data_IF_512909840456
#
_entry.id   IF_512909840456
#
_cell.length_a   1.000
_cell.length_b   1.000
_cell.length_c   1.000
_cell.angle_alpha   90.00
_cell.angle_beta   90.00
_cell.angle_gamma   90.00
#
_symmetry.space_group_name_H-M   'P 1'
#
loop_
_entity.id
_entity.type
_entity.pdbx_description
1 polymer ?
#
# COMPACT_ATOMS: atom_id res chain seq x y z
N UNK A 1 -25.71 21.27 -19.02
CA UNK A 1 -24.91 19.60 -18.61
C UNK A 1 -24.54 19.84 -17.31
N UNK A 2 -24.68 19.68 -16.52
CA UNK A 2 -23.91 19.41 -15.15
C UNK A 2 -22.62 18.29 -14.84
N UNK A 3 -21.85 19.07 -14.43
CA UNK A 3 -20.20 18.49 -14.66
C UNK A 3 -20.12 18.84 -13.25
N UNK A 4 -19.91 16.84 -13.06
CA UNK A 4 -19.88 16.23 -12.03
C UNK A 4 -18.20 16.88 -11.18
N UNK A 5 -17.57 17.80 -10.64
CA UNK A 5 -16.38 18.18 -10.57
C UNK A 5 -16.49 17.47 -9.06
N UNK A 6 -15.87 16.09 -9.10
CA UNK A 6 -15.28 15.31 -8.28
C UNK A 6 -14.73 16.03 -7.10
N UNK A 7 -14.84 15.93 -5.92
CA UNK A 7 -14.75 17.43 -4.94
C UNK A 7 -13.41 16.82 -4.35
N UNK A 8 -12.14 17.31 -4.22
CA UNK A 8 -10.94 16.60 -3.67
C UNK A 8 -11.54 17.30 -2.31
N UNK A 9 -11.94 17.01 -1.57
CA UNK A 9 -11.52 17.03 -0.14
C UNK A 9 -11.11 15.91 0.57
N UNK A 10 -10.11 15.21 1.45
CA UNK A 10 -9.38 14.47 1.72
C UNK A 10 -10.43 14.33 3.26
N UNK A 11 -11.46 13.57 3.55
CA UNK A 11 -12.08 12.81 4.19
C UNK A 11 -11.26 11.47 4.13
N UNK A 12 -10.19 11.27 5.15
CA UNK A 12 -10.04 9.72 5.77
C UNK A 12 -11.65 9.01 5.33
N UNK A 13 -12.26 8.32 4.65
CA UNK A 13 -12.88 7.36 4.41
C UNK A 13 -12.82 6.09 4.96
N UNK A 14 -12.97 5.82 6.46
CA UNK A 14 -12.67 4.71 6.98
C UNK A 14 -13.67 3.27 6.83
N UNK A 15 -14.08 3.56 5.48
CA UNK A 15 -14.92 2.15 4.82
C UNK A 15 -14.71 2.22 3.15
N UNK A 16 -13.33 1.34 3.22
CA UNK A 16 -13.16 0.74 1.65
C UNK A 16 -14.22 -0.12 1.34
N UNK A 17 -15.03 0.53 0.57
CA UNK A 17 -16.02 -0.30 -0.22
C UNK A 17 -14.96 -1.73 -0.50
N UNK A 18 -15.60 -2.89 -0.81
CA UNK A 18 -14.69 -4.10 -1.45
C UNK A 18 -14.84 -4.20 -2.86
N UNK A 19 -15.43 -3.09 -3.60
CA UNK A 19 -15.48 -2.25 -5.06
C UNK A 19 -13.91 -1.29 -5.11
N UNK A 20 -14.05 -0.70 -4.30
CA UNK A 20 -12.49 0.33 -4.46
C UNK A 20 -10.99 -0.89 -4.31
N UNK A 21 -11.39 -2.04 -2.76
CA UNK A 21 -10.05 -2.53 -2.96
C UNK A 21 -9.80 -3.46 -4.32
N UNK A 22 -11.04 -3.89 -4.83
CA UNK A 22 -10.70 -4.40 -6.15
C UNK A 22 -10.22 -3.87 -7.27
N UNK A 23 -11.01 -2.25 -7.28
CA UNK A 23 -10.36 -1.73 -8.44
C UNK A 23 -9.37 -1.36 -8.25
N UNK A 24 -8.19 -1.33 -6.83
CA UNK A 24 -7.16 -0.96 -6.59
C UNK A 24 -6.19 -2.38 -6.93
N UNK A 25 -6.76 -3.76 -6.88
CA UNK A 25 -6.05 -4.90 -7.23
C UNK A 25 -5.58 -4.78 -8.40
N UNK A 26 -6.91 -4.47 -9.25
CA UNK A 26 -7.15 -4.31 -10.63
C UNK A 26 -6.10 -3.32 -11.82
N UNK A 27 -5.80 -2.67 -10.85
CA UNK A 27 -5.11 -1.23 -11.28
C UNK A 27 -3.62 -1.42 -12.30
N UNK A 28 -3.40 -2.82 -11.05
CA UNK A 28 -1.52 -2.63 -11.26
C UNK A 28 -1.70 -4.54 -11.05
N UNK A 29 -2.54 -4.69 -11.57
CA UNK A 29 -2.26 -6.41 -11.31
C UNK A 29 -3.91 -7.27 -11.23
N UNK A 30 -3.61 -8.77 -10.83
CA UNK A 30 -4.97 -9.16 -11.01
C UNK A 30 -6.15 -9.42 -9.88
N UNK A 31 -7.69 -9.29 -10.55
CA UNK A 31 -8.71 -9.12 -8.99
C UNK A 31 -8.43 -9.90 -7.83
N UNK A 32 -9.41 -9.63 -6.96
CA UNK A 32 -9.08 -10.42 -5.60
C UNK A 32 -9.87 -11.65 -5.85
N UNK A 33 -9.07 -12.75 -5.73
CA UNK A 33 -9.67 -14.01 -5.46
C UNK A 33 -10.05 -14.46 -4.35
N UNK A 34 -11.41 -15.42 -4.68
CA UNK A 34 -11.56 -16.21 -3.20
C UNK A 34 -10.32 -16.86 -2.34
N UNK A 35 -9.26 -17.16 -2.79
CA UNK A 35 -8.05 -17.80 -2.30
C UNK A 35 -7.46 -16.84 -1.47
N UNK A 36 -7.54 -15.60 -2.17
CA UNK A 36 -6.65 -14.38 -1.18
C UNK A 36 -7.44 -13.79 0.50
N UNK A 37 -9.11 -13.95 -0.15
CA UNK A 37 -9.72 -13.47 0.80
C UNK A 37 -9.63 -14.14 1.76
N UNK A 38 -9.31 -15.65 1.43
CA UNK A 38 -9.11 -16.55 2.42
C UNK A 38 -7.83 -16.68 3.47
N UNK A 39 -7.13 -16.24 2.44
CA UNK A 39 -5.31 -15.49 3.33
C UNK A 39 -5.55 -14.75 3.91
N UNK A 40 -6.17 -13.90 3.85
CA UNK A 40 -6.56 -12.69 4.48
C UNK A 40 -7.09 -12.55 5.81
N UNK A 41 -8.16 -13.56 5.59
CA UNK A 41 -9.05 -13.80 7.25
C UNK A 41 -8.42 -14.78 7.91
N UNK A 42 -7.51 -15.82 7.14
CA UNK A 42 -7.12 -17.38 8.06
C UNK A 42 -6.29 -17.12 8.88
N UNK A 43 -4.80 -16.32 8.12
CA UNK A 43 -3.65 -15.41 8.96
C UNK A 43 -3.99 -15.17 10.29
N UNK A 44 -4.90 -13.82 10.67
CA UNK A 44 -5.05 -13.32 11.66
C UNK A 44 -6.07 -13.83 12.58
N UNK A 45 -6.86 -14.73 11.83
CA UNK A 45 -7.78 -16.22 12.39
C UNK A 45 -7.10 -16.92 13.27
N UNK A 46 -6.33 -17.50 12.77
CA UNK A 46 -5.37 -18.85 12.94
C UNK A 46 -4.60 -18.15 14.27
N UNK A 47 -3.59 -17.23 14.18
CA UNK A 47 -2.94 -16.20 15.59
C UNK A 47 -3.40 -16.07 16.31
N UNK A 48 -5.24 -15.53 16.80
CA UNK A 48 -5.64 -15.43 17.75
C UNK A 48 -6.43 -16.81 18.13
N UNK A 49 -6.57 -17.28 17.40
CA UNK A 49 -7.78 -18.50 17.70
C UNK A 49 -6.71 -19.23 18.71
N UNK A 50 -5.40 -20.16 17.91
CA UNK A 50 -4.60 -20.49 18.26
C UNK A 50 -3.94 -20.19 19.35
N UNK A 51 -3.51 -18.52 19.86
CA UNK A 51 -2.69 -18.24 21.09
C UNK A 51 -3.79 -17.72 21.76
N UNK A 52 -5.02 -17.25 21.91
CA UNK A 52 -5.64 -17.88 22.70
C UNK A 52 -6.08 -18.82 23.07
N UNK A 53 -6.40 -19.96 22.85
CA UNK A 53 -6.05 -21.56 23.32
C UNK A 53 -5.25 -21.66 23.88
N UNK A 54 -4.05 -21.65 23.44
CA UNK A 54 -2.79 -22.06 24.24
C UNK A 54 -2.76 -21.39 25.37
N UNK A 55 -3.44 -20.71 25.61
CA UNK A 55 -3.23 -19.49 27.26
C UNK A 55 -4.24 -19.99 28.02
N UNK A 56 -5.65 -20.66 27.41
CA UNK A 56 -6.56 -20.91 28.26
C UNK A 56 -7.43 -22.08 27.83
N UNK A 57 -6.90 -23.21 27.05
CA UNK A 57 -7.82 -24.41 26.80
C UNK A 57 -8.94 -23.93 26.89
N UNK A 58 -9.90 -23.44 26.66
CA UNK A 58 -10.75 -22.96 26.26
C UNK A 58 -11.53 -23.30 24.83
N UNK A 59 -11.56 -24.50 23.89
CA UNK A 59 -11.72 -24.44 22.63
C UNK A 59 -12.72 -23.15 22.09
N UNK A 60 -14.23 -23.46 22.78
CA UNK A 60 -15.35 -22.50 21.93
C UNK A 60 -14.62 -21.44 22.18
N UNK A 61 -14.14 -20.62 23.01
CA UNK A 61 -13.68 -18.91 23.24
C UNK A 61 -12.59 -18.61 22.15
N UNK A 62 -11.23 -19.91 21.79
CA UNK A 62 -10.38 -19.63 21.27
C UNK A 62 -11.24 -19.79 19.73
N UNK A 63 -12.29 -20.17 19.63
CA UNK A 63 -13.04 -20.42 18.12
C UNK A 63 -13.60 -18.52 17.98
N UNK A 64 -14.47 -18.09 18.94
CA UNK A 64 -15.22 -16.81 19.13
C UNK A 64 -13.85 -16.08 18.55
N UNK A 65 -13.01 -15.84 19.40
CA UNK A 65 -11.45 -15.21 19.20
C UNK A 65 -10.84 -15.33 17.84
N UNK A 66 -10.50 -16.63 17.24
CA UNK A 66 -10.33 -16.72 15.78
C UNK A 66 -11.28 -16.31 15.05
N UNK A 67 -13.13 -16.53 15.26
CA UNK A 67 -13.51 -15.72 14.30
C UNK A 67 -13.36 -14.09 14.19
N UNK A 68 -13.23 -13.48 15.57
CA UNK A 68 -12.79 -12.03 15.41
C UNK A 68 -11.52 -11.78 14.93
N UNK A 69 -10.59 -12.41 15.02
CA UNK A 69 -9.20 -12.19 14.54
C UNK A 69 -9.66 -12.14 12.97
N UNK A 70 -10.25 -13.15 11.93
CA UNK A 70 -10.46 -13.11 10.78
C UNK A 70 -11.49 -11.92 10.38
N UNK A 71 -12.63 -11.76 11.11
CA UNK A 71 -13.37 -10.66 10.78
C UNK A 71 -12.46 -9.25 10.51
N UNK A 72 -11.35 -8.79 11.68
CA UNK A 72 -10.35 -7.87 11.40
C UNK A 72 -9.63 -8.06 10.77
N UNK A 73 -8.99 -9.33 10.11
CA UNK A 73 -8.08 -9.22 8.76
C UNK A 73 -9.00 -9.14 7.51
N UNK A 74 -10.12 -9.21 7.49
CA UNK A 74 -10.58 -8.76 6.44
C UNK A 74 -11.14 -7.14 6.20
N UNK A 75 -11.74 -7.11 7.15
CA UNK A 75 -12.46 -5.46 7.51
C UNK A 75 -11.15 -4.49 7.41
N UNK A 76 -9.59 -4.28 8.01
CA UNK A 76 -9.34 -3.68 8.97
C UNK A 76 -7.44 -4.08 7.87
N UNK A 77 -7.16 -5.09 7.96
CA UNK A 77 -5.73 -5.35 7.08
C UNK A 77 -5.40 -5.67 5.50
N UNK A 78 -6.70 -6.44 5.48
CA UNK A 78 -6.96 -6.83 3.85
C UNK A 78 -7.16 -4.99 3.01
N UNK A 79 -7.81 -4.55 3.47
CA UNK A 79 -7.79 -2.93 2.19
C UNK A 79 -6.67 -2.32 2.85
N UNK A 80 -6.02 -2.04 3.81
CA UNK A 80 -4.90 -1.11 3.43
C UNK A 80 -3.38 -1.93 2.95
N UNK A 81 -3.55 -3.11 3.24
CA UNK A 81 -2.27 -4.09 2.35
C UNK A 81 -2.69 -3.83 0.89
N UNK A 82 -4.20 -4.10 0.19
CA UNK A 82 -3.90 -3.47 -1.10
C UNK A 82 -3.68 -1.90 -1.40
N UNK A 83 -4.29 -1.68 -0.80
CA UNK A 83 -4.50 0.14 -0.73
C UNK A 83 -2.39 0.50 -1.16
N UNK A 84 -2.20 -0.21 -0.34
CA UNK A 84 -0.73 0.61 0.07
C UNK A 84 0.20 -0.42 -1.24
N UNK A 85 -0.01 -1.50 -0.87
CA UNK A 85 0.76 -2.22 -2.50
C UNK A 85 0.17 -1.28 -3.72
N UNK A 86 -1.39 -1.17 -4.29
CA UNK A 86 -1.66 0.22 -5.35
C UNK A 86 -0.62 1.28 -5.47
N UNK A 87 -0.40 2.30 -3.96
CA UNK A 87 0.51 2.91 -3.83
C UNK A 87 1.71 3.36 -3.90
N UNK A 88 2.20 2.10 -4.26
CA UNK A 88 3.96 1.56 -4.06
C UNK A 88 3.97 1.34 -6.00
N UNK A 89 2.97 0.15 -6.07
CA UNK A 89 3.03 0.20 -7.83
C UNK A 89 3.05 1.16 -8.55
N UNK A 90 1.82 2.11 -8.22
CA UNK A 90 2.23 3.30 -8.94
C UNK A 90 3.08 4.25 -8.61
N UNK A 91 3.19 4.62 -7.49
CA UNK A 91 4.57 5.35 -7.66
C UNK A 91 5.73 4.98 -8.56
N UNK A 92 5.94 3.17 -8.08
CA UNK A 92 7.59 2.50 -9.18
C UNK A 92 7.29 2.81 -10.47
N UNK A 93 5.21 2.35 -11.43
CA UNK A 93 5.70 2.96 -12.78
C UNK A 93 5.47 4.17 -12.50
N UNK A 94 5.37 5.43 -11.78
CA UNK A 94 5.46 6.60 -12.44
C UNK A 94 7.28 7.39 -12.42
N UNK A 95 7.92 6.17 -11.64
CA UNK A 95 9.43 6.39 -11.66
C UNK A 95 9.93 6.08 -12.89
N UNK A 96 9.28 4.65 -13.37
CA UNK A 96 9.75 3.57 -14.74
C UNK A 96 9.55 4.83 -15.47
N UNK A 97 7.94 5.57 -15.82
CA UNK A 97 7.94 6.24 -16.89
C UNK A 97 8.88 7.58 -16.86
N UNK A 98 9.19 8.56 -15.83
CA UNK A 98 10.07 9.72 -15.62
C UNK A 98 11.35 9.30 -16.23
N UNK A 99 12.04 7.91 -15.42
CA UNK A 99 13.15 7.57 -16.16
C UNK A 99 13.01 7.55 -17.87
N UNK A 100 12.59 6.43 -18.59
CA UNK A 100 12.44 5.88 -20.16
C UNK A 100 12.16 7.39 -20.38
N UNK A 101 11.12 7.91 -20.79
CA UNK A 101 10.58 9.50 -20.85
C UNK A 101 12.14 10.15 -20.98
N UNK A 102 12.68 10.90 -20.20
CA UNK A 102 13.86 11.39 -20.09
C UNK A 102 14.99 10.39 -20.73
N UNK A 103 15.14 9.59 -20.79
CA UNK A 103 16.24 8.55 -21.45
C UNK A 103 15.53 9.08 -22.87
N UNK A 104 14.04 8.74 -23.65
CA UNK A 104 13.59 8.91 -24.66
C UNK A 104 14.01 10.41 -25.29
N UNK A 105 13.79 11.23 -24.47
CA UNK A 105 14.05 13.06 -24.71
C UNK A 105 15.69 12.93 -25.19
N UNK A 106 16.28 11.96 -24.32
CA UNK A 106 18.03 11.88 -24.52
C UNK A 106 18.78 12.05 -26.14
N UNK A 107 17.43 11.28 -26.76
CA UNK A 107 17.89 11.01 -28.19
C UNK A 107 17.05 12.15 -29.14
N UNK A 108 18.48 13.09 -29.91
CA UNK A 108 17.93 14.11 -30.72
C UNK A 108 17.16 13.70 -31.76
N UNK A 109 17.02 12.72 -32.17
CA UNK A 109 16.74 12.01 -33.64
C UNK A 109 14.69 11.56 -33.21
N UNK A 110 14.41 12.06 -31.82
CA UNK A 110 13.11 11.81 -31.27
C UNK A 110 12.72 12.96 -30.80
N UNK A 111 11.48 13.03 -31.94
CA UNK A 111 10.36 14.12 -31.14
C UNK A 111 9.57 13.86 -29.59
N UNK A 112 9.24 14.90 -29.20
CA UNK A 112 8.51 14.64 -27.81
C UNK A 112 7.33 13.75 -28.25
N UNK A 113 6.61 14.09 -29.27
CA UNK A 113 5.46 12.93 -29.08
C UNK A 113 5.96 11.79 -29.25
N UNK A 114 6.69 11.24 -30.45
CA UNK A 114 7.19 9.72 -30.36
C UNK A 114 7.50 9.41 -29.20
N UNK A 115 8.53 10.13 -28.31
CA UNK A 115 9.08 9.62 -27.21
C UNK A 115 8.11 9.63 -25.81
N UNK A 116 6.94 10.59 -25.84
CA UNK A 116 5.72 9.78 -25.24
C UNK A 116 4.70 9.15 -25.67
N UNK A 117 5.01 8.85 -27.08
CA UNK A 117 4.43 7.43 -27.06
C UNK A 117 5.03 5.94 -26.86
N UNK A 118 6.28 6.37 -27.39
CA UNK A 118 6.99 5.27 -26.97
C UNK A 118 7.25 4.74 -25.39
N UNK A 119 6.84 6.07 -24.39
CA UNK A 119 7.64 6.04 -22.76
C UNK A 119 5.65 5.41 -22.68
N UNK A 120 4.60 5.68 -22.94
CA UNK A 120 3.55 5.16 -22.66
C UNK A 120 2.70 4.18 -23.25
N UNK A 121 3.64 3.48 -24.27
CA UNK A 121 3.66 2.19 -24.26
C UNK A 121 4.48 1.03 -23.54
N UNK A 122 5.13 1.64 -22.49
CA UNK A 122 6.38 0.95 -21.56
C UNK A 122 5.94 0.74 -20.09
N UNK A 123 4.86 2.01 -20.14
CA UNK A 123 3.62 2.15 -18.66
C UNK A 123 3.40 0.86 -18.97
N UNK A 124 2.80 0.60 -17.46
CA UNK A 124 1.87 -0.69 -17.56
C UNK A 124 0.47 -0.08 -16.10
N UNK A 125 -0.28 -0.69 -16.05
CA UNK A 125 -1.39 -0.62 -15.22
C UNK A 125 -2.06 0.87 -16.06
N UNK A 126 -3.05 1.31 -14.99
CA UNK A 126 -3.66 2.55 -14.90
C UNK A 126 -2.72 3.61 -15.36
N UNK A 127 -1.17 3.93 -15.54
CA UNK A 127 -0.81 5.11 -15.38
C UNK A 127 -0.73 5.04 -17.45
N UNK A 128 -0.64 3.47 -17.71
CA UNK A 128 -0.64 3.51 -19.29
C UNK A 128 -1.97 3.88 -19.92
N UNK A 129 -2.93 3.72 -19.37
CA UNK A 129 -4.57 4.11 -19.55
C UNK A 129 -4.30 5.62 -19.64
N UNK A 130 -4.11 6.35 -18.75
CA UNK A 130 -3.59 8.01 -18.54
C UNK A 130 -3.35 8.34 -19.53
N UNK A 131 -1.63 8.26 -20.01
CA UNK A 131 -1.06 8.47 -20.67
C UNK A 131 -1.55 8.08 -21.93
N UNK A 132 -2.43 7.26 -22.69
CA UNK A 132 -3.03 7.34 -24.02
C UNK A 132 -4.19 8.41 -24.24
N UNK A 133 -4.55 8.86 -22.95
CA UNK A 133 -5.75 9.34 -23.17
C UNK A 133 -4.89 11.01 -23.55
N UNK A 134 -4.01 11.28 -22.54
CA UNK A 134 -3.69 12.24 -22.54
C UNK A 134 -2.95 12.13 -24.05
N UNK A 135 -2.34 11.37 -24.86
CA UNK A 135 -1.77 11.50 -26.26
C UNK A 135 -3.23 11.80 -27.28
N UNK A 136 -4.17 11.01 -27.03
CA UNK A 136 -5.29 11.35 -27.92
C UNK A 136 -5.71 12.89 -27.71
N UNK A 137 -5.69 13.21 -26.56
CA UNK A 137 -6.12 14.71 -26.32
C UNK A 137 -4.95 15.55 -26.92
N UNK A 138 -4.03 15.46 -26.70
CA UNK A 138 -2.94 16.08 -27.18
C UNK A 138 -2.64 16.37 -29.30
N UNK A 139 -3.26 15.14 -29.31
CA UNK A 139 -3.00 14.91 -31.21
C UNK A 139 -3.99 16.11 -32.00
N UNK A 140 -3.19 16.99 -32.41
CA UNK A 140 -3.56 18.06 -33.38
C UNK A 140 -4.70 19.32 -32.56
N UNK A 141 -4.21 19.29 -31.12
CA UNK A 141 -4.98 19.91 -30.19
C UNK A 141 -4.66 21.46 -30.72
N UNK A 142 -4.98 22.48 -30.25
CA UNK A 142 -4.80 23.68 -29.80
C UNK A 142 -4.57 23.93 -28.39
N UNK A 143 -3.18 25.10 -27.78
CA UNK A 143 -2.50 24.84 -26.71
C UNK A 143 -3.51 25.15 -25.42
N UNK A 144 -4.63 25.30 -25.65
CA UNK A 144 -5.78 25.55 -24.55
C UNK A 144 -6.02 24.00 -24.26
N UNK A 145 -6.12 23.14 -25.43
CA UNK A 145 -6.59 21.59 -24.92
C UNK A 145 -5.06 20.97 -24.54
N UNK A 146 -3.75 21.25 -24.60
CA UNK A 146 -2.91 20.64 -24.57
C UNK A 146 -2.88 20.91 -22.98
N UNK A 147 -3.13 22.07 -22.72
CA UNK A 147 -2.86 22.37 -20.74
C UNK A 147 -3.96 22.18 -20.21
N UNK A 148 -4.93 22.17 -20.48
CA UNK A 148 -6.42 20.89 -20.26
C UNK A 148 -5.79 19.21 -20.22
N UNK A 149 -5.37 18.89 -21.01
CA UNK A 149 -5.02 17.47 -20.93
C UNK A 149 -4.08 17.57 -20.13
N UNK A 150 -2.92 17.72 -20.31
CA UNK A 150 -1.42 17.77 -18.87
C UNK A 150 -2.16 18.02 -17.35
N UNK A 151 -2.83 19.59 -17.20
CA UNK A 151 -4.06 19.61 -16.06
C UNK A 151 -4.66 18.14 -15.43
N UNK A 152 -5.16 17.85 -16.19
CA UNK A 152 -6.29 16.61 -15.94
C UNK A 152 -5.61 15.68 -15.44
N UNK A 153 -3.81 14.82 -15.66
CA UNK A 153 -3.47 14.18 -15.75
C UNK A 153 -2.52 14.52 -14.19
N UNK A 154 -2.08 15.60 -14.13
CA UNK A 154 -1.38 16.44 -13.11
C UNK A 154 -2.43 16.44 -11.88
N UNK A 155 -3.72 17.02 -11.75
CA UNK A 155 -4.27 16.61 -10.89
C UNK A 155 -4.81 15.43 -9.80
N UNK A 156 -4.61 14.34 -11.07
CA UNK A 156 -4.58 12.77 -10.95
C UNK A 156 -3.64 12.54 -10.18
N UNK A 157 -2.41 12.72 -10.09
CA UNK A 157 -1.27 12.39 -9.83
C UNK A 157 -0.58 13.58 -8.55
N UNK A 158 -1.18 14.47 -8.29
CA UNK A 158 -0.54 15.59 -7.62
C UNK A 158 -0.15 15.01 -6.02
N UNK A 159 -0.65 13.82 -6.12
CA UNK A 159 0.06 13.89 -4.19
C UNK A 159 1.68 13.22 -4.41
N UNK A 160 2.38 13.09 -5.64
CA UNK A 160 3.25 13.12 -5.89
C UNK A 160 4.05 14.37 -6.93
N UNK A 161 4.73 14.91 -5.67
CA UNK A 161 5.06 16.33 -6.14
C UNK A 161 6.20 16.63 -7.61
N UNK A 162 6.93 15.49 -7.26
CA UNK A 162 8.34 15.57 -8.20
C UNK A 162 7.41 14.98 -9.70
N UNK A 163 6.81 13.74 -9.33
CA UNK A 163 6.26 13.31 -10.99
C UNK A 163 5.16 14.86 -11.40
N UNK A 164 4.43 15.38 -10.73
CA UNK A 164 3.94 16.79 -11.00
C UNK A 164 4.28 17.57 -11.98
N UNK A 165 5.63 17.59 -11.19
CA UNK A 165 6.38 19.20 -11.62
C UNK A 165 7.12 17.94 -13.30
N UNK A 166 6.96 17.01 -13.06
CA UNK A 166 7.68 16.29 -14.75
C UNK A 166 6.55 16.41 -15.68
N UNK A 167 5.22 16.48 -15.18
CA UNK A 167 4.26 16.63 -16.31
C UNK A 167 4.10 18.21 -16.85
N UNK A 168 4.17 19.00 -15.81
CA UNK A 168 4.48 20.56 -16.31
C UNK A 168 5.56 20.91 -16.98
N UNK A 169 6.86 20.02 -16.80
CA UNK A 169 7.98 20.39 -17.79
C UNK A 169 7.71 19.60 -18.91
N UNK A 170 6.90 18.52 -18.93
CA UNK A 170 6.55 17.99 -19.99
C UNK A 170 5.27 18.70 -21.24
N UNK A 171 4.39 19.34 -20.39
CA UNK A 171 3.37 20.26 -20.58
C UNK A 171 4.38 21.80 -21.73
N UNK A 172 5.16 22.18 -21.18
CA UNK A 172 6.26 23.36 -21.48
C UNK A 172 6.58 22.66 -22.42
N UNK A 173 7.11 21.58 -22.69
CA UNK A 173 7.77 21.06 -23.91
C UNK A 173 7.03 20.79 -24.92
N UNK A 174 5.55 20.37 -24.97
CA UNK A 174 4.75 20.44 -25.99
C UNK A 174 4.08 21.52 -26.48
N UNK A 175 4.35 22.53 -25.87
CA UNK A 175 3.72 24.08 -26.18
C UNK A 175 4.99 25.21 -26.98
N UNK A 176 6.16 24.77 -26.38
CA UNK A 176 7.37 25.85 -27.01
C UNK A 176 7.86 24.73 -27.73
N UNK A 177 7.62 23.42 -28.11
CA UNK A 177 8.71 22.61 -29.11
C UNK A 177 9.85 22.47 -28.60
N UNK A 178 10.58 23.02 -27.93
CA UNK A 178 11.75 22.70 -27.15
C UNK A 178 11.68 21.99 -25.84
N UNK A 179 13.08 20.89 -25.90
CA UNK A 179 13.08 20.59 -24.97
C UNK A 179 14.60 21.14 -23.99
N UNK A 180 13.74 21.40 -22.53
CA UNK A 180 14.62 21.55 -21.37
C UNK A 180 15.23 20.13 -20.97
N UNK A 181 16.11 19.31 -21.58
CA UNK A 181 16.64 18.19 -21.15
C UNK A 181 17.29 18.21 -19.89
N UNK A 182 17.73 19.14 -19.31
CA UNK A 182 18.66 19.43 -18.37
C UNK A 182 17.73 19.56 -17.05
N UNK A 183 16.21 20.55 -16.99
CA UNK A 183 15.90 20.22 -15.87
C UNK A 183 14.95 18.80 -15.80
N UNK A 184 14.77 17.88 -17.09
CA UNK A 184 13.50 17.11 -17.01
C UNK A 184 14.92 15.76 -16.42
N UNK A 185 16.47 15.90 -16.53
CA UNK A 185 17.22 14.64 -15.85
C UNK A 185 17.36 15.46 -14.61
N UNK A 186 17.15 16.47 -14.06
CA UNK A 186 17.30 17.11 -12.16
C UNK A 186 15.68 16.37 -11.65
N UNK A 187 15.04 16.68 -12.48
CA UNK A 187 13.72 16.23 -11.81
C UNK A 187 13.81 14.60 -11.81
N UNK A 188 13.99 14.00 -13.00
CA UNK A 188 14.25 12.17 -13.20
C UNK A 188 15.22 11.69 -11.69
N UNK A 189 16.54 12.87 -11.24
CA UNK A 189 17.17 12.28 -10.04
C UNK A 189 16.24 12.26 -9.02
N UNK A 190 15.75 13.39 -9.12
CA UNK A 190 15.49 13.98 -7.61
C UNK A 190 14.02 12.60 -6.99
N UNK A 191 13.52 12.27 -8.24
CA UNK A 191 12.47 11.34 -8.38
C UNK A 191 12.81 9.98 -7.63
N UNK A 192 13.97 9.39 -8.08
CA UNK A 192 14.67 8.31 -7.72
C UNK A 192 15.28 8.45 -6.70
N UNK A 193 16.07 9.32 -6.09
CA UNK A 193 16.49 9.94 -4.87
C UNK A 193 15.26 9.02 -3.53
N UNK A 194 14.13 10.11 -4.47
CA UNK A 194 12.89 9.87 -3.19
C UNK A 194 12.54 8.36 -3.18
N UNK A 195 12.44 7.60 -4.87
CA UNK A 195 12.06 6.21 -4.49
C UNK A 195 12.96 5.30 -3.76
N UNK A 196 14.40 5.84 -3.69
CA UNK A 196 15.12 4.68 -3.36
C UNK A 196 15.07 5.12 -1.55
N UNK A 197 14.58 6.34 -1.06
CA UNK A 197 14.72 6.66 0.36
C UNK A 197 13.19 5.64 0.62
N UNK A 198 11.92 5.52 -0.12
CA UNK A 198 10.70 5.21 -0.15
C UNK A 198 11.05 3.82 -0.07
N UNK A 199 11.76 3.20 -0.65
CA UNK A 199 12.48 1.67 -0.81
C UNK A 199 13.40 1.25 0.25
N UNK A 200 14.21 2.31 1.05
CA UNK A 200 14.51 1.95 2.49
C UNK A 200 13.50 1.99 3.33
N UNK A 201 13.09 2.71 3.26
CA UNK A 201 11.65 2.98 4.72
C UNK A 201 10.83 1.70 4.69
N UNK A 202 10.30 1.09 3.50
CA UNK A 202 9.47 -0.22 3.18
C UNK A 202 10.34 -0.86 3.78
N UNK A 203 11.39 -1.44 3.82
CA UNK A 203 12.50 -2.63 3.77
C UNK A 203 12.62 -2.24 5.47
N UNK A 204 12.99 -1.18 5.95
CA UNK A 204 12.56 -1.16 7.99
C UNK A 204 11.68 -1.46 7.99
N UNK A 205 10.37 -0.88 7.33
CA UNK A 205 9.01 -1.35 7.69
C UNK A 205 8.65 -3.44 7.74
N UNK A 206 9.56 -3.72 6.83
CA UNK A 206 9.22 -5.31 6.10
C UNK A 206 9.94 -6.35 7.59
N UNK A 207 11.37 -5.40 7.71
CA UNK A 207 12.34 -5.46 8.97
C UNK A 207 11.21 -5.74 10.56
N UNK A 208 10.63 -5.07 10.65
CA UNK A 208 9.56 -4.91 11.70
C UNK A 208 9.08 -5.54 11.71
N UNK A 209 8.30 -6.13 10.49
CA UNK A 209 6.96 -7.03 10.58
C UNK A 209 7.77 -8.68 10.40
N UNK A 210 8.86 -9.09 10.18
CA UNK A 210 9.67 -9.65 10.13
C UNK A 210 9.71 -9.78 11.91
N UNK A 211 10.64 -9.51 12.57
CA UNK A 211 10.84 -9.30 14.14
C UNK A 211 9.24 -9.48 14.93
N UNK A 212 8.33 -9.03 14.18
CA UNK A 212 7.28 -9.12 15.03
C UNK A 212 6.42 -10.70 14.74
N UNK A 213 6.51 -11.08 13.60
CA UNK A 213 6.22 -12.43 13.70
C UNK A 213 7.37 -13.63 14.43
N UNK A 214 8.15 -13.26 14.18
CA UNK A 214 9.62 -13.98 15.25
C UNK A 214 8.70 -13.74 16.77
N UNK A 215 8.63 -12.72 17.04
CA UNK A 215 8.46 -12.60 18.23
C UNK A 215 6.71 -13.47 18.88
N UNK A 216 6.28 -13.57 18.02
CA UNK A 216 4.49 -14.03 18.03
C UNK A 216 4.93 -16.20 18.03
N UNK A 217 6.23 -16.24 17.21
CA UNK A 217 6.25 -17.56 17.28
C UNK A 217 7.16 -17.77 18.52
N UNK A 218 7.92 -16.99 19.34
CA UNK A 218 8.64 -17.38 20.09
C UNK A 218 8.05 -17.41 21.91
N UNK A 219 6.65 -16.46 21.22
CA UNK A 219 5.88 -16.36 22.57
C UNK A 219 4.99 -17.96 22.87
N UNK A 220 4.76 -18.02 21.81
CA UNK A 220 4.12 -19.80 21.48
C UNK A 220 5.18 -21.05 21.79
N UNK A 221 6.42 -20.46 21.54
CA UNK A 221 7.67 -21.31 21.98
C UNK A 221 7.20 -21.84 23.71
N UNK A 222 7.37 -20.05 24.12
CA UNK A 222 7.27 -20.21 25.69
C UNK A 222 6.13 -20.59 26.51
N UNK A 223 5.07 -20.33 25.95
CA UNK A 223 4.20 -20.65 26.67
C UNK A 223 3.93 -22.43 26.49
N UNK A 224 4.33 -23.11 25.28
CA UNK A 224 4.59 -24.80 25.23
C UNK A 224 5.24 -25.31 26.39
N UNK A 225 6.46 -24.22 25.92
CA UNK A 225 8.00 -24.70 27.16
C UNK A 225 6.85 -24.48 28.87
N UNK A 226 6.42 -23.37 28.70
CA UNK A 226 5.70 -23.65 30.31
C UNK A 226 4.68 -24.66 30.79
N UNK A 227 3.84 -25.07 29.59
CA UNK A 227 2.81 -26.42 29.41
C UNK A 227 3.46 -27.63 30.00
N UNK A 228 4.54 -27.43 29.36
CA UNK A 228 5.29 -28.90 29.08
C UNK A 228 5.95 -29.07 30.30
N UNK A 229 6.41 -28.27 31.05
CA UNK A 229 7.50 -28.16 32.42
C UNK A 229 6.51 -28.52 33.75
N UNK A 230 5.20 -28.09 33.62
CA UNK A 230 4.76 -28.06 34.40
C UNK A 230 3.53 -29.16 34.32
N UNK A 231 3.26 -30.10 33.61
CA UNK A 231 2.66 -31.14 32.94
C UNK A 231 1.63 -30.49 32.73
N UNK A 232 0.97 -31.51 31.54
CA UNK A 232 -0.42 -30.80 30.59
C UNK A 232 -1.32 -30.51 31.87
N UNK A 233 -1.94 -31.40 32.84
CA UNK A 233 -2.77 -31.65 33.16
C UNK A 233 -3.03 -30.82 34.83
N UNK A 234 -1.61 -30.64 35.42
CA UNK A 234 -1.53 -29.55 36.29
C UNK A 234 -1.57 -27.83 35.71
N UNK A 235 -0.99 -27.55 34.05
CA UNK A 235 -1.38 -26.55 33.78
C UNK A 235 -2.62 -26.23 33.51
N UNK A 236 -3.33 -27.04 33.17
CA UNK A 236 -4.58 -26.59 32.96
C UNK A 236 -5.90 -26.51 34.22
N UNK A 237 -5.36 -27.29 35.50
CA UNK A 237 -5.96 -27.14 36.29
C UNK A 237 -5.40 -26.27 37.31
N UNK A 238 -4.18 -25.88 37.97
CA UNK A 238 -3.52 -25.02 38.23
C UNK A 238 -3.87 -23.78 37.58
N UNK A 239 -3.83 -23.67 36.75
CA UNK A 239 -3.46 -22.42 35.72
C UNK A 239 -4.61 -21.64 34.58
N UNK A 240 -4.95 -22.94 33.68
CA UNK A 240 -5.79 -22.43 32.71
C UNK A 240 -7.15 -22.13 32.74
N UNK A 241 -7.86 -22.90 34.08
CA UNK A 241 -9.31 -23.23 34.36
C UNK A 241 -9.06 -22.43 35.73
N UNK A 242 -8.06 -21.68 36.14
CA UNK A 242 -8.12 -20.97 37.41
C UNK A 242 -8.90 -19.76 37.26
N UNK A 243 -9.58 -19.02 38.15
CA UNK A 243 -9.90 -17.29 37.87
C UNK A 243 -8.58 -16.60 37.57
N UNK A 244 -7.62 -16.52 38.24
CA UNK A 244 -5.88 -16.28 38.32
C UNK A 244 -5.97 -16.32 36.84
N UNK A 245 -5.65 -17.39 36.50
CA UNK A 245 -5.61 -17.79 35.54
C UNK A 245 -6.14 -17.01 33.95
N UNK A 246 -7.52 -16.82 34.12
CA UNK A 246 -8.30 -16.04 33.26
C UNK A 246 -7.61 -14.53 33.46
N UNK A 247 -8.03 -14.14 34.51
CA UNK A 247 -7.34 -12.55 34.97
C UNK A 247 -6.05 -12.44 33.68
N UNK A 248 -5.11 -13.23 34.03
CA UNK A 248 -3.69 -12.96 33.79
C UNK A 248 -3.61 -12.93 32.45
N UNK A 249 -4.15 -13.80 32.01
CA UNK A 249 -4.61 -14.47 30.23
C UNK A 249 -5.28 -12.98 29.46
N UNK A 250 -6.12 -12.52 30.27
CA UNK A 250 -7.38 -11.14 29.92
C UNK A 250 -6.88 -9.94 29.53
N UNK A 251 -5.22 -10.41 30.82
CA UNK A 251 -4.80 -8.67 31.01
C UNK A 251 -3.82 -8.52 29.66
N UNK A 252 -2.86 -10.35 29.83
CA UNK A 252 -1.99 -10.11 28.68
C UNK A 252 -2.47 -10.29 26.93
N UNK A 253 -3.86 -10.77 26.32
CA UNK A 253 -4.32 -10.75 25.86
C UNK A 253 -4.53 -9.52 25.47
N UNK A 254 -5.33 -8.34 26.08
CA UNK A 254 -5.51 -6.90 26.00
C UNK A 254 -4.04 -5.85 25.83
N UNK A 255 -3.41 -6.17 26.29
CA UNK A 255 -1.88 -5.69 26.11
C UNK A 255 -1.37 -6.20 24.67
N UNK A 256 -1.55 -7.24 24.44
CA UNK A 256 -1.27 -7.87 22.71
C UNK A 256 -2.02 -7.25 21.86
N UNK A 257 -2.87 -6.87 22.24
CA UNK A 257 -4.30 -6.41 21.08
C UNK A 257 -3.64 -4.81 21.16
N UNK A 258 -3.40 -4.07 22.19
CA UNK A 258 -3.42 -2.55 21.88
C UNK A 258 -1.54 -2.87 21.03
N UNK A 259 -0.77 -3.28 21.83
CA UNK A 259 0.65 -3.97 20.96
C UNK A 259 0.27 -3.94 19.33
N UNK A 260 -0.53 -4.63 19.03
CA UNK A 260 -0.79 -4.97 17.74
C UNK A 260 -1.54 -4.19 16.99
N UNK A 261 -2.39 -3.89 17.38
CA UNK A 261 -3.31 -2.34 16.63
C UNK A 261 -1.98 -1.11 16.61
N UNK A 262 -1.37 -0.98 17.56
CA UNK A 262 -0.08 0.24 17.41
C UNK A 262 0.57 0.23 16.23
N UNK A 263 1.09 -1.36 16.49
CA UNK A 263 1.97 -1.75 15.41
C UNK A 263 1.66 -2.09 13.78
N UNK A 264 0.21 -2.42 13.75
CA UNK A 264 -0.71 -2.13 12.48
C UNK A 264 -0.75 -0.82 12.36
N UNK A 265 -1.22 0.16 13.09
CA UNK A 265 -1.25 1.66 12.80
C UNK A 265 0.46 2.57 11.99
N UNK A 266 1.21 1.95 12.85
CA UNK A 266 2.60 2.08 12.25
C UNK A 266 3.13 1.52 10.88
N UNK A 267 2.62 0.40 10.57
CA UNK A 267 2.85 -0.12 9.41
C UNK A 267 2.42 0.23 8.49
N UNK A 268 0.90 0.90 8.90
CA UNK A 268 0.12 1.51 7.76
C UNK A 268 0.08 2.74 7.46
N UNK A 269 1.31 3.47 8.37
CA UNK A 269 1.16 4.97 8.67
C UNK A 269 2.10 5.71 7.26
N UNK A 270 2.00 6.27 6.20
CA UNK A 270 2.67 6.11 5.53
C UNK A 270 3.15 7.74 5.07
N UNK A 271 2.30 8.28 6.53
CA UNK A 271 2.44 9.96 6.58
C UNK A 271 3.61 10.30 6.80
N UNK A 272 5.03 9.52 6.99
CA UNK A 272 6.11 9.97 7.26
C UNK A 272 7.05 9.91 6.51
N UNK A 273 6.44 9.21 5.15
CA UNK A 273 7.07 9.17 3.99
C UNK A 273 6.22 10.46 2.42
N UNK A 274 5.44 11.38 2.97
CA UNK A 274 4.91 12.43 2.46
C UNK A 274 6.18 13.26 2.66
N UNK A 275 6.71 13.88 1.57
CA UNK A 275 7.33 15.28 2.34
C UNK A 275 6.89 16.24 2.27
N UNK A 276 6.27 16.24 3.36
CA UNK A 276 5.57 17.94 3.78
C UNK A 276 6.27 18.75 3.14
N UNK A 277 5.84 19.27 1.92
CA UNK A 277 6.35 21.02 1.50
C UNK A 277 5.97 21.93 2.37
#
# INVERSE_FOLDING_TARGET
MKISTFNAKTKKKRFVNAEEVNAFKVAYGKPLNKKDYLRYAAVPGLVTGVFSFLLLYIWWLSLILGVLGSVYGLKVLMPNIVKRAYERDSYKERNKFVNNMTSLLSNENKTLFTALDQASERAEGELRGDLKILMANILGADQTQVIQAFKKLSSKYREDITFDQYLEQLETCVLEGRTNLETLKDIKTHHNETKEKKDEYERKKEGHLKDMKMLCGVIVVFVLAITFSFGFKTYITAFARHPIGWIASGIYMSLMFFFFKSFTTYLFDDSIMEVKA
#
